data_IF_396507856876
#
_entry.id   IF_396507856876
#
_cell.length_a   1.000
_cell.length_b   1.000
_cell.length_c   1.000
_cell.angle_alpha   90.00
_cell.angle_beta   90.00
_cell.angle_gamma   90.00
#
_symmetry.space_group_name_H-M   'P 1'
#
loop_
_entity.id
_entity.type
_entity.pdbx_description
1 polymer ?
#
# COMPACT_ATOMS: atom_id res chain seq x y z
N UNK A 1 48.27 6.16 -7.15
CA UNK A 1 48.21 4.52 -7.82
C UNK A 1 47.08 4.34 -8.97
N UNK A 2 46.87 4.07 -10.15
CA UNK A 2 46.23 3.69 -11.31
C UNK A 2 44.68 4.15 -11.34
N UNK A 3 44.94 4.83 -12.19
CA UNK A 3 43.20 6.02 -12.91
C UNK A 3 42.61 4.54 -13.49
N UNK A 4 41.68 4.25 -13.57
CA UNK A 4 40.01 4.03 -14.63
C UNK A 4 39.58 3.97 -15.01
N UNK A 5 39.31 4.48 -16.31
CA UNK A 5 38.59 5.63 -17.26
C UNK A 5 37.48 4.43 -17.88
N UNK A 6 36.08 4.98 -17.66
CA UNK A 6 35.39 4.18 -18.32
C UNK A 6 34.44 5.44 -19.19
N UNK A 7 34.57 5.86 -20.13
CA UNK A 7 33.78 6.69 -21.49
C UNK A 7 32.34 5.71 -21.71
N UNK A 8 31.26 6.21 -21.84
CA UNK A 8 30.38 5.59 -22.76
C UNK A 8 29.62 6.61 -22.73
N UNK A 9 29.47 6.13 -24.41
CA UNK A 9 28.60 7.60 -25.59
C UNK A 9 27.14 7.85 -25.18
N UNK A 10 27.00 9.01 -25.53
CA UNK A 10 25.99 9.55 -25.89
C UNK A 10 25.64 9.47 -26.75
N UNK A 11 24.50 8.96 -26.97
CA UNK A 11 23.87 8.62 -29.00
C UNK A 11 22.03 9.46 -28.41
N UNK A 12 21.94 10.89 -29.14
CA UNK A 12 20.99 11.61 -29.31
C UNK A 12 19.98 11.12 -30.95
N UNK A 13 18.87 10.86 -31.01
CA UNK A 13 18.38 10.92 -32.30
C UNK A 13 16.91 10.81 -31.96
N UNK A 14 16.52 12.08 -32.40
CA UNK A 14 15.29 12.62 -32.13
C UNK A 14 14.52 12.28 -33.98
N UNK A 15 13.38 11.65 -33.97
CA UNK A 15 12.25 12.01 -35.29
C UNK A 15 10.96 11.83 -34.78
N UNK A 16 9.63 12.24 -34.06
CA UNK A 16 8.86 13.26 -34.97
C UNK A 16 7.77 12.70 -35.78
N UNK A 17 6.57 12.99 -35.21
CA UNK A 17 5.28 12.79 -35.47
C UNK A 17 4.53 11.89 -35.99
N UNK A 18 3.13 11.06 -35.82
CA UNK A 18 2.36 11.93 -35.13
C UNK A 18 1.07 11.51 -35.76
N UNK A 19 -0.55 11.25 -35.08
CA UNK A 19 -1.86 11.21 -34.95
C UNK A 19 -2.53 11.68 -33.91
N UNK A 20 -3.16 12.32 -34.26
CA UNK A 20 -4.27 12.61 -33.27
C UNK A 20 -5.73 12.54 -33.60
N UNK A 21 -6.46 11.85 -33.18
CA UNK A 21 -8.12 11.34 -33.05
C UNK A 21 -8.26 11.33 -31.70
N UNK A 22 -9.20 12.05 -30.36
CA UNK A 22 -10.49 12.71 -30.55
C UNK A 22 -11.46 12.29 -30.65
N UNK A 23 -12.21 11.77 -28.83
CA UNK A 23 -13.69 11.90 -28.47
C UNK A 23 -13.88 11.53 -27.15
N UNK A 24 -13.82 12.63 -26.15
CA UNK A 24 -14.82 13.39 -25.72
C UNK A 24 -15.66 12.81 -25.30
N UNK A 25 -15.95 13.04 -23.68
CA UNK A 25 -17.00 13.32 -23.01
C UNK A 25 -18.15 12.10 -23.03
N UNK A 26 -18.58 11.50 -21.68
CA UNK A 26 -20.04 11.08 -21.41
C UNK A 26 -19.71 11.53 -19.92
N UNK A 27 -19.59 12.71 -19.26
CA UNK A 27 -20.57 13.33 -17.98
C UNK A 27 -21.79 12.85 -17.81
N UNK A 28 -22.29 11.54 -16.57
CA UNK A 28 -23.26 11.80 -16.08
C UNK A 28 -23.13 12.19 -14.79
N UNK A 29 -23.41 13.33 -13.84
CA UNK A 29 -23.91 13.33 -12.67
C UNK A 29 -25.24 12.82 -13.24
N UNK A 30 -25.84 11.89 -12.24
CA UNK A 30 -27.02 12.10 -11.49
C UNK A 30 -27.25 12.02 -9.94
N UNK A 31 -27.70 13.27 -9.81
CA UNK A 31 -27.59 13.28 -8.06
C UNK A 31 -29.36 12.79 -7.60
N UNK A 32 -29.44 12.43 -6.75
CA UNK A 32 -30.67 12.36 -5.37
C UNK A 32 -31.59 11.16 -5.62
N UNK A 33 -31.90 10.49 -4.31
CA UNK A 33 -33.12 10.51 -4.11
C UNK A 33 -33.79 9.70 -4.75
N UNK A 34 -33.73 8.20 -4.37
CA UNK A 34 -35.36 7.65 -4.45
C UNK A 34 -34.51 5.60 -4.48
N UNK A 35 -34.72 4.92 -3.03
CA UNK A 35 -34.82 3.47 -3.01
C UNK A 35 -33.95 3.46 -1.83
N UNK A 36 -35.23 4.21 -1.03
CA UNK A 36 -35.49 3.97 0.94
C UNK A 36 -36.61 2.66 1.01
N UNK A 37 -36.80 2.00 0.01
CA UNK A 37 -37.72 1.07 -0.54
C UNK A 37 -37.45 -0.44 -1.05
N UNK A 38 -36.55 -1.27 -0.44
CA UNK A 38 -36.46 -2.22 -0.89
C UNK A 38 -35.74 -3.05 0.53
N UNK A 39 -36.28 -2.65 1.67
CA UNK A 39 -35.36 -3.28 2.90
C UNK A 39 -36.90 -3.77 3.85
N UNK A 40 -37.11 -4.72 2.41
CA UNK A 40 -37.74 -6.29 3.68
C UNK A 40 -37.42 -7.87 2.61
N UNK A 41 -36.84 -7.59 1.47
CA UNK A 41 -36.37 -9.23 0.77
C UNK A 41 -34.89 -9.71 1.30
N UNK A 42 -34.21 -9.23 2.17
CA UNK A 42 -32.46 -9.40 2.60
C UNK A 42 -32.40 -10.29 3.47
N UNK A 43 -33.56 -11.09 4.57
CA UNK A 43 -33.44 -11.88 5.46
C UNK A 43 -32.58 -13.42 4.76
N UNK A 44 -33.62 -13.97 3.30
CA UNK A 44 -32.92 -15.27 3.24
C UNK A 44 -31.54 -15.15 2.56
N UNK A 45 -30.74 -14.45 2.11
CA UNK A 45 -29.56 -14.10 1.36
C UNK A 45 -28.56 -14.23 2.09
N UNK A 46 -28.33 -14.54 3.79
CA UNK A 46 -27.10 -14.53 4.54
C UNK A 46 -27.00 -15.92 4.50
N UNK A 47 -26.89 -17.02 4.14
CA UNK A 47 -26.49 -17.83 4.17
C UNK A 47 -26.17 -18.81 3.04
N UNK A 48 -24.64 -18.30 2.83
CA UNK A 48 -24.22 -18.91 1.16
C UNK A 48 -22.65 -18.31 1.39
N UNK A 49 -22.18 -18.42 2.61
CA UNK A 49 -20.80 -18.92 2.55
C UNK A 49 -20.73 -20.12 1.72
N UNK A 50 -19.75 -20.07 1.07
CA UNK A 50 -20.19 -21.63 -0.08
C UNK A 50 -19.22 -22.70 0.72
N UNK A 51 -19.99 -23.44 1.28
CA UNK A 51 -19.38 -24.55 1.91
C UNK A 51 -18.48 -25.28 0.55
N UNK A 52 -17.49 -25.72 1.25
CA UNK A 52 -16.46 -26.40 -0.24
C UNK A 52 -16.92 -27.79 0.09
N UNK A 53 -17.27 -28.76 -1.25
CA UNK A 53 -17.88 -30.33 -1.53
C UNK A 53 -16.33 -30.64 -2.46
N UNK A 54 -15.55 -30.80 -1.70
CA UNK A 54 -14.52 -31.37 -3.18
C UNK A 54 -13.37 -32.62 -2.09
N UNK A 55 -13.32 -33.52 -2.97
CA UNK A 55 -12.98 -34.96 -2.53
C UNK A 55 -11.82 -34.88 -1.01
N UNK A 56 -12.18 -35.93 -0.22
CA UNK A 56 -11.44 -36.31 1.28
C UNK A 56 -10.60 -35.20 1.13
N UNK A 57 -10.39 -34.13 2.23
CA UNK A 57 -9.42 -32.96 2.64
C UNK A 57 -8.32 -33.91 3.65
N UNK A 58 -7.23 -34.05 3.33
CA UNK A 58 -6.37 -34.67 4.27
C UNK A 58 -6.16 -33.41 4.99
N UNK A 59 -6.85 -34.03 6.51
CA UNK A 59 -7.29 -32.99 7.50
C UNK A 59 -5.70 -33.21 8.25
N UNK A 60 -4.70 -32.10 8.43
CA UNK A 60 -3.82 -31.74 8.84
C UNK A 60 -4.15 -32.44 10.29
N UNK A 61 -3.26 -33.80 10.93
CA UNK A 61 -3.05 -33.76 12.67
C UNK A 61 -2.98 -32.14 13.27
N UNK A 62 -4.08 -31.90 13.46
CA UNK A 62 -3.88 -30.61 14.87
C UNK A 62 -3.15 -31.14 15.87
N UNK A 63 -1.60 -30.66 16.21
CA UNK A 63 -1.00 -31.40 16.71
C UNK A 63 0.45 -31.56 16.43
N UNK A 64 0.19 -32.05 15.42
CA UNK A 64 1.95 -31.79 14.61
C UNK A 64 3.01 -31.18 14.95
N UNK A 65 4.40 -31.03 15.12
CA UNK A 65 5.20 -30.45 15.07
C UNK A 65 5.10 -29.35 14.24
N UNK A 66 4.52 -29.32 12.85
CA UNK A 66 4.83 -28.27 11.88
C UNK A 66 3.18 -27.26 12.24
N UNK A 67 2.18 -27.79 12.98
CA UNK A 67 0.84 -26.88 13.33
C UNK A 67 1.44 -26.59 14.32
N UNK A 68 1.93 -26.28 15.08
CA UNK A 68 2.50 -25.77 16.62
C UNK A 68 3.66 -25.05 16.18
N UNK A 69 4.39 -25.03 15.00
CA UNK A 69 5.29 -23.72 14.61
C UNK A 69 4.32 -22.87 13.50
N UNK A 70 3.62 -23.34 12.81
CA UNK A 70 2.69 -22.32 12.27
C UNK A 70 2.12 -21.26 13.02
N UNK A 71 1.78 -21.58 14.09
CA UNK A 71 1.28 -20.88 15.29
C UNK A 71 1.92 -20.45 15.86
N UNK A 72 2.98 -20.54 16.20
CA UNK A 72 4.08 -19.73 16.85
C UNK A 72 4.64 -18.16 15.77
N UNK A 73 4.84 -18.58 14.64
CA UNK A 73 4.68 -17.87 13.81
C UNK A 73 3.98 -16.98 13.34
N UNK A 74 2.31 -17.42 13.47
CA UNK A 74 1.35 -16.35 13.47
C UNK A 74 1.35 -15.85 14.50
N UNK A 75 1.54 -15.97 15.99
CA UNK A 75 1.73 -15.07 17.08
C UNK A 75 3.20 -14.06 17.07
N UNK A 76 4.00 -14.71 16.37
CA UNK A 76 5.23 -13.30 16.11
C UNK A 76 4.72 -12.17 15.34
N UNK A 77 3.91 -12.75 14.46
CA UNK A 77 3.64 -11.64 13.29
C UNK A 77 2.21 -11.07 13.95
N UNK A 78 1.74 -11.51 14.73
CA UNK A 78 0.46 -10.75 15.73
C UNK A 78 1.29 -9.76 16.74
N UNK A 79 2.27 -10.27 16.96
CA UNK A 79 3.47 -9.31 18.33
C UNK A 79 4.05 -8.37 17.50
N UNK A 80 4.56 -8.65 16.72
CA UNK A 80 5.80 -7.84 15.85
C UNK A 80 5.62 -7.19 14.98
N UNK A 81 4.94 -7.81 14.15
CA UNK A 81 4.40 -7.58 12.48
C UNK A 81 5.43 -8.33 11.53
N UNK A 82 4.86 -8.67 10.60
CA UNK A 82 5.43 -9.31 9.26
C UNK A 82 7.09 -8.87 9.18
N UNK A 83 7.48 -9.48 9.39
CA UNK A 83 9.30 -9.86 8.67
C UNK A 83 10.06 -10.95 8.09
N UNK A 84 10.66 -10.34 7.20
CA UNK A 84 10.69 -10.92 5.65
C UNK A 84 12.18 -12.52 6.18
N UNK A 85 11.25 -13.36 5.34
CA UNK A 85 11.98 -14.70 5.70
C UNK A 85 10.89 -15.36 6.95
N UNK A 86 9.75 -14.49 7.49
CA UNK A 86 8.29 -15.40 7.43
C UNK A 86 7.42 -16.28 6.52
N UNK A 87 7.43 -15.79 5.66
CA UNK A 87 6.43 -15.95 4.26
C UNK A 87 7.40 -17.40 4.21
N UNK A 88 8.77 -17.54 4.09
CA UNK A 88 9.61 -18.38 3.39
C UNK A 88 9.33 -19.47 4.46
N UNK A 89 9.66 -19.22 5.73
CA UNK A 89 9.32 -20.44 6.69
C UNK A 89 7.90 -20.69 6.61
N UNK A 90 7.01 -20.23 7.21
CA UNK A 90 5.33 -20.42 6.49
C UNK A 90 5.17 -21.38 5.44
N UNK A 91 5.72 -21.20 4.21
CA UNK A 91 5.62 -21.83 3.12
C UNK A 91 6.59 -23.26 2.64
N UNK A 92 7.27 -23.46 4.08
CA UNK A 92 8.16 -24.70 4.08
C UNK A 92 7.21 -25.47 5.28
N UNK A 93 6.79 -25.00 5.85
CA UNK A 93 5.62 -25.86 6.63
C UNK A 93 4.40 -26.20 5.98
N UNK A 94 3.82 -25.60 5.46
CA UNK A 94 2.55 -25.47 4.57
C UNK A 94 3.23 -27.13 3.63
N UNK A 95 4.06 -26.76 2.84
CA UNK A 95 4.94 -28.05 2.42
C UNK A 95 4.99 -29.39 2.56
N UNK A 96 5.76 -29.37 4.26
CA UNK A 96 5.67 -30.59 4.61
C UNK A 96 4.69 -30.59 5.40
N UNK A 97 3.63 -30.36 4.93
CA UNK A 97 2.37 -30.78 5.89
C UNK A 97 1.20 -31.22 4.29
N UNK A 98 1.77 -31.05 3.17
CA UNK A 98 0.92 -31.42 2.01
C UNK A 98 0.47 -30.67 1.89
N UNK A 99 0.18 -29.10 2.41
CA UNK A 99 -0.77 -27.88 1.63
C UNK A 99 0.21 -27.29 0.80
N UNK A 100 0.27 -27.70 -0.46
CA UNK A 100 0.63 -26.74 -1.57
C UNK A 100 0.03 -25.52 -2.21
N UNK A 101 -1.29 -25.39 -1.34
CA UNK A 101 -1.88 -23.81 -1.63
C UNK A 101 -1.11 -22.86 -0.71
N UNK A 102 -1.48 -23.55 0.50
CA UNK A 102 -0.52 -22.72 1.59
C UNK A 102 0.58 -21.96 1.54
N UNK A 103 1.29 -23.28 1.09
CA UNK A 103 2.66 -22.86 0.57
C UNK A 103 3.05 -22.07 -0.30
N UNK A 104 2.48 -22.19 -1.47
CA UNK A 104 2.04 -20.86 -2.38
C UNK A 104 1.72 -19.50 -2.07
N UNK A 105 0.82 -19.36 -1.20
CA UNK A 105 0.38 -17.99 -0.39
C UNK A 105 1.02 -17.74 0.28
N UNK A 106 2.19 -18.28 0.94
CA UNK A 106 3.06 -17.83 2.09
C UNK A 106 4.23 -17.61 1.43
N UNK A 107 4.13 -18.26 0.47
CA UNK A 107 5.49 -17.68 -0.34
C UNK A 107 5.16 -16.26 -1.22
N UNK A 108 4.28 -16.57 -1.68
CA UNK A 108 3.50 -15.28 -2.14
C UNK A 108 3.12 -13.84 -1.14
N UNK A 109 3.51 -13.77 0.45
CA UNK A 109 3.21 -12.98 1.21
C UNK A 109 4.37 -12.27 1.18
N UNK A 110 5.28 -13.04 1.10
CA UNK A 110 6.93 -12.44 1.47
C UNK A 110 7.57 -11.54 0.34
N UNK A 111 6.82 -11.88 -1.11
CA UNK A 111 7.30 -11.10 -2.34
C UNK A 111 6.40 -10.04 -2.49
N UNK A 112 4.76 -10.24 -2.39
CA UNK A 112 3.60 -8.87 -1.70
C UNK A 112 3.99 -8.14 -1.19
N UNK A 113 4.77 -8.80 0.14
CA UNK A 113 5.57 -7.34 1.33
C UNK A 113 6.47 -6.71 0.61
N UNK A 114 7.48 -7.27 0.08
CA UNK A 114 8.61 -6.81 -0.83
C UNK A 114 8.01 -5.68 -1.67
N UNK A 115 6.96 -6.45 -2.58
CA UNK A 115 6.29 -5.83 -3.63
C UNK A 115 5.85 -4.21 -2.99
N UNK A 116 4.97 -3.95 -1.99
CA UNK A 116 4.55 -3.30 -1.10
C UNK A 116 5.39 -2.12 -0.59
N UNK A 117 6.85 -2.37 -0.54
CA UNK A 117 7.69 -1.41 -0.40
C UNK A 117 8.31 -0.62 -1.42
N UNK A 118 8.41 -1.31 -2.72
CA UNK A 118 8.68 -1.06 -3.77
C UNK A 118 10.10 -1.88 -3.90
N UNK A 119 10.46 -3.02 -3.63
CA UNK A 119 11.84 -3.39 -3.81
C UNK A 119 11.62 -3.99 -4.91
N UNK A 120 10.61 -4.33 -5.44
CA UNK A 120 10.47 -5.21 -6.41
C UNK A 120 9.31 -4.81 -7.58
N UNK A 121 9.15 -4.62 -9.15
CA UNK A 121 8.51 -4.10 -9.72
C UNK A 121 7.19 -5.40 -9.75
N UNK A 122 6.08 -4.82 -9.89
CA UNK A 122 5.17 -5.97 -10.33
C UNK A 122 5.82 -6.98 -11.70
N UNK A 123 6.43 -7.00 -11.98
CA UNK A 123 6.99 -7.61 -13.53
C UNK A 123 8.23 -8.60 -13.07
N UNK A 124 8.33 -8.80 -12.08
CA UNK A 124 9.11 -9.48 -11.32
C UNK A 124 8.25 -10.36 -10.50
N UNK A 125 7.29 -9.86 -9.87
CA UNK A 125 6.35 -10.68 -9.10
C UNK A 125 5.80 -11.61 -9.75
N UNK A 126 4.97 -11.13 -11.44
CA UNK A 126 4.50 -12.12 -12.18
C UNK A 126 5.34 -12.89 -12.57
N UNK A 127 7.26 -12.79 -12.74
CA UNK A 127 7.62 -13.77 -13.13
C UNK A 127 8.17 -14.98 -12.20
N UNK A 128 8.33 -14.71 -10.90
CA UNK A 128 8.21 -15.54 -10.20
C UNK A 128 6.68 -16.38 -9.74
N UNK A 129 5.31 -15.82 -10.47
CA UNK A 129 4.06 -16.82 -10.18
C UNK A 129 4.47 -17.44 -11.32
N UNK A 130 4.77 -17.06 -12.53
CA UNK A 130 5.25 -18.01 -13.53
C UNK A 130 5.88 -19.07 -13.74
N UNK A 131 7.09 -19.33 -12.80
CA UNK A 131 8.25 -19.84 -12.40
C UNK A 131 7.71 -20.85 -11.39
N UNK A 132 6.25 -20.66 -10.14
CA UNK A 132 6.29 -21.99 -9.72
C UNK A 132 5.22 -22.57 -10.59
N UNK A 133 4.25 -21.92 -11.72
CA UNK A 133 3.34 -22.36 -12.48
C UNK A 133 4.07 -23.85 -13.22
N UNK A 134 5.74 -23.17 -13.57
CA UNK A 134 6.07 -24.25 -14.73
C UNK A 134 6.57 -25.38 -13.82
N UNK A 135 7.22 -24.88 -12.31
CA UNK A 135 7.87 -25.86 -11.79
C UNK A 135 7.04 -27.34 -10.82
N UNK A 136 5.64 -27.13 -10.89
CA UNK A 136 4.30 -27.84 -10.25
C UNK A 136 3.05 -27.60 -11.21
N UNK A 137 3.17 -28.35 -13.09
CA UNK A 137 2.75 -28.65 -13.39
C UNK A 137 1.14 -29.60 -13.18
N UNK A 138 -0.13 -28.95 -13.39
CA UNK A 138 -1.26 -29.57 -13.78
C UNK A 138 -1.49 -29.83 -12.13
N UNK A 139 -1.13 -29.55 -10.68
CA UNK A 139 -2.02 -29.09 -9.81
C UNK A 139 -2.84 -27.96 -9.70
N UNK A 140 -3.99 -28.47 -9.48
CA UNK A 140 -5.38 -27.37 -9.16
C UNK A 140 -4.94 -26.50 -7.91
N UNK A 141 -4.63 -26.89 -6.99
CA UNK A 141 -4.62 -25.82 -5.59
C UNK A 141 -3.80 -25.45 -5.99
N UNK A 142 -2.37 -25.59 -6.44
CA UNK A 142 -1.45 -24.56 -6.72
C UNK A 142 -1.74 -23.52 -7.79
N UNK A 143 -2.53 -23.94 -9.48
CA UNK A 143 -3.24 -23.14 -10.09
C UNK A 143 -4.28 -22.49 -9.28
N UNK A 144 -5.29 -22.67 -8.48
CA UNK A 144 -5.98 -21.54 -7.90
C UNK A 144 -5.19 -20.59 -6.91
N UNK A 145 -4.20 -20.69 -5.80
CA UNK A 145 -3.41 -20.31 -5.50
C UNK A 145 -2.75 -19.28 -6.25
N UNK A 146 -1.93 -19.33 -7.50
CA UNK A 146 -1.29 -18.73 -8.07
C UNK A 146 -2.52 -17.27 -9.06
N UNK A 147 -3.82 -17.91 -9.24
CA UNK A 147 -4.56 -16.90 -9.81
C UNK A 147 -5.08 -16.09 -8.64
N UNK A 148 -5.48 -16.52 -7.69
CA UNK A 148 -5.50 -15.36 -6.39
C UNK A 148 -4.69 -14.85 -6.18
N UNK A 149 -2.86 -15.04 -5.95
CA UNK A 149 -2.26 -14.43 -5.95
C UNK A 149 -2.25 -13.07 -6.95
N UNK A 150 -2.61 -13.60 -8.47
CA UNK A 150 -2.79 -12.51 -9.48
C UNK A 150 -3.77 -11.43 -9.65
N UNK A 151 -4.69 -12.13 -8.92
CA UNK A 151 -6.17 -11.31 -8.71
C UNK A 151 -5.35 -10.29 -7.84
N UNK A 152 -4.82 -10.48 -6.79
CA UNK A 152 -4.34 -9.29 -5.61
C UNK A 152 -3.90 -8.03 -6.11
N UNK A 153 -2.63 -8.44 -7.52
CA UNK A 153 -1.62 -6.95 -7.57
C UNK A 153 -2.46 -6.74 -8.90
N UNK A 154 -3.93 -7.42 -10.01
CA UNK A 154 -4.68 -6.52 -10.97
C UNK A 154 -5.75 -6.03 -10.28
N UNK A 155 -6.04 -6.15 -8.81
CA UNK A 155 -7.03 -5.60 -8.03
C UNK A 155 -8.17 -6.40 -8.90
N UNK A 156 -8.69 -7.35 -9.56
CA UNK A 156 -10.00 -8.03 -9.78
C UNK A 156 -10.18 -8.70 -8.46
N UNK A 157 -10.83 -8.66 -7.99
CA UNK A 157 -11.41 -9.27 -6.77
C UNK A 157 -12.53 -10.40 -7.40
N UNK A 158 -13.81 -10.14 -8.21
CA UNK A 158 -14.27 -11.19 -8.82
C UNK A 158 -13.62 -12.52 -9.27
N UNK A 159 -12.74 -12.50 -10.25
CA UNK A 159 -11.54 -13.44 -10.51
C UNK A 159 -10.95 -14.25 -9.48
N UNK A 160 -10.36 -13.42 -8.14
CA UNK A 160 -9.97 -14.08 -7.00
C UNK A 160 -10.64 -14.57 -6.17
N UNK A 161 -12.06 -14.30 -6.05
CA UNK A 161 -12.81 -15.11 -4.97
C UNK A 161 -13.41 -16.04 -5.63
N UNK A 162 -13.03 -16.28 -7.08
CA UNK A 162 -13.95 -17.48 -7.74
C UNK A 162 -12.56 -18.71 -7.92
N UNK A 163 -11.58 -17.68 -7.84
CA UNK A 163 -10.14 -19.12 -7.15
C UNK A 163 -10.36 -19.64 -6.00
N UNK A 164 -10.47 -18.70 -4.91
CA UNK A 164 -10.39 -18.51 -3.20
C UNK A 164 -11.51 -20.29 -3.07
N UNK A 165 -12.75 -19.92 -4.08
CA UNK A 165 -13.98 -20.45 -3.91
C UNK A 165 -13.45 -22.07 -4.02
N UNK A 166 -12.44 -22.67 -4.82
CA UNK A 166 -11.90 -23.79 -5.01
C UNK A 166 -10.47 -24.48 -4.01
N UNK A 167 -10.39 -23.83 -3.00
CA UNK A 167 -9.41 -23.55 -1.67
C UNK A 167 -10.25 -23.86 -0.54
N UNK A 168 -9.83 -25.24 0.25
CA UNK A 168 -10.61 -25.12 1.95
C UNK A 168 -10.34 -24.68 2.83
N UNK A 169 -10.88 -23.13 2.87
CA UNK A 169 -10.59 -21.88 3.41
C UNK A 169 -10.35 -21.95 5.24
N UNK A 170 -11.17 -23.17 5.12
CA UNK A 170 -11.57 -23.46 6.76
C UNK A 170 -10.31 -24.10 7.64
N UNK A 171 -9.10 -24.76 6.70
CA UNK A 171 -8.37 -24.93 6.93
C UNK A 171 -7.44 -23.73 7.41
N UNK A 172 -7.60 -22.38 7.57
CA UNK A 172 -6.82 -21.56 7.83
C UNK A 172 -7.10 -20.82 8.69
N UNK A 173 -6.20 -19.78 10.11
CA UNK A 173 -6.81 -19.38 10.83
C UNK A 173 -7.33 -17.91 10.20
N UNK A 174 -8.18 -17.19 10.90
CA UNK A 174 -9.00 -16.35 10.13
C UNK A 174 -8.16 -15.18 9.67
N UNK A 175 -7.23 -14.78 10.47
CA UNK A 175 -6.53 -13.84 10.24
C UNK A 175 -5.04 -13.91 9.10
N UNK A 176 -5.23 -15.31 8.81
CA UNK A 176 -3.76 -15.67 7.91
C UNK A 176 -3.95 -15.18 6.47
N UNK A 177 -2.96 -15.21 5.51
CA UNK A 177 -3.14 -14.67 4.66
C UNK A 177 -4.28 -14.66 3.32
N UNK A 178 -4.65 -15.99 3.27
CA UNK A 178 -5.88 -16.44 2.95
C UNK A 178 -6.96 -16.15 2.52
N UNK A 179 -7.01 -16.53 3.70
CA UNK A 179 -8.41 -15.38 4.68
C UNK A 179 -8.29 -14.23 4.60
N UNK A 180 -7.31 -13.11 4.70
CA UNK A 180 -6.75 -12.12 4.52
C UNK A 180 -7.30 -11.31 3.13
N UNK A 181 -6.53 -12.10 2.30
CA UNK A 181 -7.20 -12.05 0.44
C UNK A 181 -8.68 -11.96 0.37
N UNK A 182 -9.01 -13.00 0.79
CA UNK A 182 -10.80 -13.22 0.68
C UNK A 182 -11.37 -11.78 0.91
N UNK A 183 -11.30 -11.24 2.27
CA UNK A 183 -11.89 -10.11 2.44
C UNK A 183 -11.30 -8.59 1.96
N UNK A 184 -10.15 -8.82 1.53
CA UNK A 184 -9.56 -7.80 0.39
C UNK A 184 -10.69 -7.81 -1.15
N UNK A 185 -10.57 -8.76 -1.47
CA UNK A 185 -11.76 -9.45 -2.72
C UNK A 185 -12.72 -9.10 -2.34
N UNK A 186 -13.70 -9.44 -1.07
CA UNK A 186 -15.06 -9.34 -0.90
C UNK A 186 -15.12 -7.35 -1.02
N UNK A 187 -14.09 -6.62 0.04
CA UNK A 187 -13.84 -5.41 0.10
C UNK A 187 -13.92 -4.51 -1.55
N UNK A 188 -12.76 -5.10 -1.91
CA UNK A 188 -12.88 -4.77 -3.77
C UNK A 188 -13.89 -4.88 -4.58
N UNK A 189 -14.87 -5.96 -4.24
CA UNK A 189 -16.17 -6.10 -5.25
C UNK A 189 -17.22 -5.92 -4.52
N UNK A 190 -18.59 -5.79 -5.19
CA UNK A 190 -19.52 -5.07 -4.86
C UNK A 190 -20.39 -6.17 -3.58
N UNK A 191 -20.03 -7.05 -3.05
CA UNK A 191 -19.96 -7.82 -1.98
C UNK A 191 -19.29 -7.15 -0.49
N UNK A 192 -18.53 -6.42 -0.57
CA UNK A 192 -18.08 -5.62 0.48
C UNK A 192 -19.29 -5.04 1.14
N UNK A 193 -19.32 -5.35 2.77
CA UNK A 193 -20.10 -4.74 3.57
C UNK A 193 -19.56 -4.22 5.29
N UNK A 194 -19.78 -3.27 5.80
CA UNK A 194 -19.83 -2.84 7.06
C UNK A 194 -19.08 -4.48 8.07
N UNK A 195 -19.63 -5.38 7.75
CA UNK A 195 -18.98 -6.62 8.43
C UNK A 195 -18.10 -7.07 8.14
N UNK A 196 -17.51 -7.03 6.89
CA UNK A 196 -16.51 -7.69 6.47
C UNK A 196 -15.82 -6.39 6.66
N UNK A 197 -15.93 -5.34 6.65
CA UNK A 197 -14.83 -4.16 6.64
C UNK A 197 -14.50 -4.41 8.49
N UNK A 198 -15.59 -4.78 9.57
CA UNK A 198 -14.94 -4.92 10.96
C UNK A 198 -14.07 -6.62 10.94
N UNK A 199 -14.30 -7.12 10.22
CA UNK A 199 -13.55 -8.77 10.59
C UNK A 199 -12.38 -8.56 9.67
N UNK A 200 -11.82 -7.47 8.42
CA UNK A 200 -10.75 -6.94 8.28
C UNK A 200 -9.86 -5.95 8.88
N UNK A 201 -10.58 -5.17 9.66
CA UNK A 201 -10.19 -4.31 10.83
C UNK A 201 -9.89 -5.28 11.70
N UNK A 202 -10.48 -6.29 11.90
CA UNK A 202 -9.76 -7.11 13.19
C UNK A 202 -8.37 -7.98 12.86
N UNK A 203 -7.75 -7.78 11.46
CA UNK A 203 -6.69 -8.85 11.42
C UNK A 203 -5.65 -7.62 11.26
N UNK A 204 -5.88 -6.22 12.01
CA UNK A 204 -4.85 -5.36 12.01
C UNK A 204 -3.40 -5.98 12.73
N UNK A 205 -3.51 -6.56 13.77
CA UNK A 205 -2.16 -7.30 14.74
C UNK A 205 -1.25 -7.64 13.58
N UNK A 206 -1.21 -8.80 12.68
CA UNK A 206 -0.66 -9.64 11.61
C UNK A 206 -0.26 -8.10 10.43
N UNK A 207 -1.46 -7.75 10.01
CA UNK A 207 -1.03 -6.54 8.76
C UNK A 207 -0.56 -5.16 9.06
N UNK A 208 -0.43 -4.90 10.05
CA UNK A 208 0.02 -3.38 10.26
C UNK A 208 0.77 -2.80 9.75
N UNK A 209 2.04 -3.36 9.00
CA UNK A 209 3.03 -2.96 8.34
C UNK A 209 3.26 -3.37 7.16
N UNK A 210 1.79 -3.47 5.87
CA UNK A 210 1.32 -3.81 5.02
C UNK A 210 0.54 -2.76 4.22
N UNK A 211 1.39 -2.08 3.79
CA UNK A 211 0.51 -0.20 2.75
C UNK A 211 -0.84 -0.42 2.20
N UNK A 212 -1.11 -1.44 1.66
CA UNK A 212 -2.41 -2.07 1.54
C UNK A 212 -3.31 -2.39 2.05
N UNK A 213 -2.99 -2.65 3.67
CA UNK A 213 -3.46 -2.61 4.35
C UNK A 213 -4.68 -1.43 4.69
N UNK A 214 -3.87 -0.62 5.04
CA UNK A 214 -4.41 1.15 5.27
C UNK A 214 -4.90 1.31 4.20
N UNK A 215 -4.15 1.11 2.41
CA UNK A 215 -4.96 1.92 1.59
C UNK A 215 -6.13 1.28 1.11
N UNK A 216 -6.92 0.21 1.92
CA UNK A 216 -8.22 -0.45 1.61
C UNK A 216 -8.82 0.35 2.86
N UNK A 217 -8.34 0.11 3.91
CA UNK A 217 -9.05 1.19 5.14
C UNK A 217 -9.70 2.69 4.94
N UNK A 218 -8.28 2.99 4.02
CA UNK A 218 -8.72 4.49 3.24
C UNK A 218 -9.65 4.62 2.64
N UNK A 219 -9.70 4.32 1.78
CA UNK A 219 -10.58 3.80 0.54
C UNK A 219 -11.83 3.58 1.16
N UNK A 220 -12.21 2.96 2.58
CA UNK A 220 -13.57 2.96 2.59
C UNK A 220 -13.94 3.48 3.70
N UNK A 221 -12.92 4.28 4.68
CA UNK A 221 -13.17 4.80 5.68
C UNK A 221 -13.49 6.61 4.90
N UNK A 222 -14.19 7.16 6.00
CA UNK A 222 -14.03 8.94 5.85
C UNK A 222 -13.74 9.58 7.13
N UNK A 223 -13.58 10.92 6.63
CA UNK A 223 -12.73 12.02 7.30
C UNK A 223 -11.34 11.25 8.21
N UNK A 224 -11.51 11.80 9.58
CA UNK A 224 -10.34 11.70 9.87
C UNK A 224 -9.76 9.83 9.89
N UNK A 225 -10.86 9.03 10.07
CA UNK A 225 -10.55 7.73 9.98
C UNK A 225 -9.45 7.47 8.72
N UNK A 226 -9.82 8.17 7.53
CA UNK A 226 -9.31 7.75 6.32
C UNK A 226 -8.16 8.40 6.13
N UNK A 227 -7.91 9.97 6.99
CA UNK A 227 -6.68 10.69 6.64
C UNK A 227 -6.04 9.41 7.40
N UNK A 228 -5.87 9.53 8.92
CA UNK A 228 -5.02 8.54 9.45
C UNK A 228 -4.72 7.62 8.56
N UNK A 229 -5.40 6.43 7.90
CA UNK A 229 -5.22 5.02 7.39
C UNK A 229 -4.49 5.32 5.62
N UNK A 230 -4.59 6.91 5.19
CA UNK A 230 -3.93 7.47 4.14
C UNK A 230 -2.62 7.23 4.80
N UNK A 231 -2.18 8.27 5.65
CA UNK A 231 -1.02 8.70 6.24
C UNK A 231 -0.31 7.51 6.54
N UNK A 232 -0.57 6.41 7.26
CA UNK A 232 0.05 5.42 7.61
C UNK A 232 0.86 5.14 6.21
N UNK A 233 -0.33 4.23 5.21
CA UNK A 233 -0.29 3.90 4.14
C UNK A 233 0.78 4.50 3.39
N UNK A 234 1.10 5.68 3.03
CA UNK A 234 2.08 6.12 2.90
C UNK A 234 3.49 6.26 3.67
N UNK A 235 3.49 6.48 4.89
CA UNK A 235 4.62 6.46 5.80
C UNK A 235 5.23 4.97 6.00
N UNK A 236 4.04 4.06 5.87
CA UNK A 236 5.09 2.92 5.97
C UNK A 236 6.26 2.78 4.60
N UNK A 237 5.86 2.84 3.51
CA UNK A 237 6.70 2.76 1.88
C UNK A 237 6.10 4.19 1.23
N UNK A 238 7.08 5.32 1.38
CA UNK A 238 6.67 6.88 0.15
C UNK A 238 6.60 6.31 -0.78
N UNK A 239 8.00 5.53 -1.31
CA UNK A 239 8.00 5.63 -2.61
C UNK A 239 7.75 3.75 -3.27
N UNK A 240 6.37 3.38 -2.28
CA UNK A 240 6.17 2.26 -2.56
C UNK A 240 4.35 2.44 -3.80
N UNK A 241 4.70 1.12 -4.34
CA UNK A 241 3.08 1.24 -5.45
C UNK A 241 1.82 2.03 -5.12
N UNK A 242 1.63 1.85 -4.11
CA UNK A 242 0.62 2.67 -3.11
C UNK A 242 0.71 3.84 -2.62
N UNK A 243 1.97 4.64 -2.70
CA UNK A 243 2.00 5.88 -1.81
C UNK A 243 1.32 6.97 -2.80
N UNK A 244 1.24 6.71 -3.98
CA UNK A 244 0.58 7.86 -5.05
C UNK A 244 -1.05 7.87 -4.40
N UNK A 245 -1.78 6.97 -4.81
CA UNK A 245 -2.99 7.17 -3.95
C UNK A 245 -3.16 7.17 -2.59
N UNK A 246 -2.93 6.82 -1.68
CA UNK A 246 -1.94 7.50 -0.39
C UNK A 246 -2.42 8.69 -0.13
N UNK A 247 -1.62 9.24 -1.03
CA UNK A 247 -1.26 10.92 -0.66
C UNK A 247 -2.63 11.69 -1.68
N UNK A 248 -3.06 10.93 -2.73
CA UNK A 248 -4.33 11.44 -2.68
C UNK A 248 -5.78 11.47 -2.17
N UNK A 249 -5.92 10.85 -1.39
CA UNK A 249 -6.66 9.98 -0.40
C UNK A 249 -5.81 11.49 1.28
N UNK A 250 -4.92 11.66 1.43
CA UNK A 250 -3.98 12.30 1.89
C UNK A 250 -4.43 13.93 2.24
N UNK A 251 -4.85 14.24 1.07
CA UNK A 251 -5.02 15.69 -0.03
C UNK A 251 -6.58 15.82 0.44
N UNK A 252 -7.35 14.68 -0.12
CA UNK A 252 -8.97 14.90 -0.16
C UNK A 252 -9.04 15.01 1.02
N UNK A 253 -8.39 14.63 2.17
CA UNK A 253 -8.96 14.40 3.47
C UNK A 253 -8.45 16.07 4.54
N UNK A 254 -7.38 16.24 3.71
CA UNK A 254 -7.27 18.34 4.35
C UNK A 254 -7.92 19.06 3.55
N UNK A 255 -8.66 18.48 2.86
CA UNK A 255 -9.28 19.55 1.80
C UNK A 255 -8.58 20.13 0.35
N UNK A 256 -7.71 19.58 0.42
CA UNK A 256 -6.72 19.85 -0.86
C UNK A 256 -7.09 19.30 -2.19
N UNK A 257 -6.79 19.54 -3.34
CA UNK A 257 -6.94 18.83 -5.07
C UNK A 257 -6.35 17.51 -4.91
N UNK A 258 -6.38 17.13 -5.63
CA UNK A 258 -5.67 15.36 -6.01
C UNK A 258 -4.40 16.16 -6.85
N UNK A 259 -4.41 17.14 -8.03
CA UNK A 259 -3.11 17.65 -8.13
C UNK A 259 -2.11 17.71 -7.05
N UNK A 260 -2.40 18.39 -5.99
CA UNK A 260 -1.57 18.82 -4.98
C UNK A 260 -1.09 17.69 -4.15
N UNK A 261 -1.44 16.51 -4.14
CA UNK A 261 -0.97 15.27 -3.90
C UNK A 261 0.72 15.12 -3.83
N UNK A 262 0.57 14.91 -5.03
CA UNK A 262 2.48 14.71 -4.89
C UNK A 262 3.30 15.79 -3.98
N UNK A 263 2.93 16.70 -3.79
CA UNK A 263 3.73 17.76 -2.74
C UNK A 263 3.46 17.71 -1.78
N UNK A 264 2.12 16.68 -1.18
CA UNK A 264 2.36 16.36 0.24
C UNK A 264 3.25 15.79 0.77
N UNK A 265 3.88 15.27 2.25
CA UNK A 265 4.58 14.96 2.77
C UNK A 265 3.87 14.47 4.27
N UNK A 266 4.10 13.25 4.92
CA UNK A 266 3.59 12.46 6.21
C UNK A 266 4.66 13.06 7.58
N UNK A 267 4.40 13.06 8.28
CA UNK A 267 5.04 13.89 9.43
C UNK A 267 6.37 12.95 9.73
N UNK A 268 6.22 11.88 9.45
CA UNK A 268 7.68 10.99 9.28
C UNK A 268 8.46 11.19 8.64
N UNK A 269 8.06 11.58 6.79
CA UNK A 269 8.64 12.29 5.89
C UNK A 269 9.71 13.19 6.68
N UNK A 270 8.69 14.46 7.04
CA UNK A 270 9.11 15.65 7.08
C UNK A 270 10.27 15.70 7.88
N UNK A 271 9.79 14.68 9.35
CA UNK A 271 11.05 14.69 10.22
C UNK A 271 12.21 13.83 9.59
N UNK A 272 12.10 12.77 8.97
CA UNK A 272 13.30 12.63 8.33
C UNK A 272 13.90 12.96 7.40
N UNK A 273 13.77 14.37 6.77
CA UNK A 273 14.06 15.06 5.85
C UNK A 273 14.90 15.94 6.19
N UNK A 274 14.37 16.50 7.98
CA UNK A 274 14.37 17.40 8.62
C UNK A 274 16.12 16.88 9.35
N UNK A 275 15.93 15.70 10.02
CA UNK A 275 16.87 14.84 10.53
C UNK A 275 18.31 14.59 9.97
N UNK A 276 18.23 14.43 8.47
CA UNK A 276 18.95 13.87 7.86
C UNK A 276 19.64 15.29 7.40
N UNK A 277 19.26 16.10 7.08
CA UNK A 277 19.34 17.29 6.64
C UNK A 277 20.48 18.03 7.91
N UNK A 278 19.85 17.83 9.40
CA UNK A 278 20.38 18.62 10.48
C UNK A 278 22.31 17.59 10.77
N UNK A 279 21.86 16.33 10.55
CA UNK A 279 22.91 15.38 10.95
C UNK A 279 23.79 15.34 9.50
N UNK A 280 23.76 15.59 8.56
CA UNK A 280 24.72 15.93 7.13
C UNK A 280 24.87 17.60 7.07
N UNK A 281 24.05 18.34 7.62
CA UNK A 281 24.64 19.86 7.47
C UNK A 281 24.26 20.35 5.82
N UNK A 282 23.62 19.12 5.34
CA UNK A 282 23.18 19.24 3.79
C UNK A 282 22.36 20.17 3.78
N UNK A 283 22.05 21.26 4.08
CA UNK A 283 20.58 22.19 3.96
C UNK A 283 19.86 21.97 2.42
N UNK A 284 20.73 21.92 1.15
CA UNK A 284 19.94 21.54 0.11
C UNK A 284 19.13 20.74 0.16
N UNK A 285 19.24 19.64 0.95
CA UNK A 285 18.28 18.73 0.80
C UNK A 285 16.72 19.13 1.11
N UNK A 286 16.58 20.11 2.38
CA UNK A 286 15.42 20.64 2.54
C UNK A 286 14.37 21.32 1.32
N UNK A 287 15.25 21.18 0.26
CA UNK A 287 14.31 21.66 -1.53
C UNK A 287 12.96 20.95 -1.24
N UNK A 288 13.04 19.67 -0.76
CA UNK A 288 12.07 18.92 -1.14
C UNK A 288 10.94 19.39 0.17
N UNK A 289 10.84 20.06 0.70
CA UNK A 289 9.91 20.47 1.35
C UNK A 289 9.57 21.70 0.91
N UNK A 290 9.93 22.39 -0.07
CA UNK A 290 9.27 23.43 -0.48
C UNK A 290 8.28 23.48 -1.46
N UNK A 291 7.86 22.24 -2.28
CA UNK A 291 6.36 22.37 -2.63
C UNK A 291 5.48 21.98 -1.61
N UNK A 292 5.13 21.28 -0.47
CA UNK A 292 4.62 21.11 0.71
C UNK A 292 4.30 22.93 1.19
N UNK A 293 5.27 23.80 1.47
CA UNK A 293 5.47 25.09 1.79
C UNK A 293 4.53 25.90 1.13
N UNK A 294 4.34 25.18 -0.20
CA UNK A 294 3.59 26.34 -1.39
C UNK A 294 1.94 26.08 -1.09
N UNK A 295 1.44 25.05 -0.60
CA UNK A 295 -0.16 24.30 -1.00
C UNK A 295 -0.79 25.34 0.03
N UNK A 296 -1.82 25.60 -0.12
CA UNK A 296 -3.13 25.76 1.04
C UNK A 296 -2.42 25.60 2.42
N UNK A 297 -2.98 25.93 3.02
CA UNK A 297 -3.09 26.03 5.12
C UNK A 297 -3.46 24.39 5.23
N UNK A 298 -2.78 23.58 5.48
CA UNK A 298 -3.30 22.30 6.20
C UNK A 298 -2.70 21.92 7.27
N UNK A 299 -2.77 20.73 8.30
CA UNK A 299 -1.75 20.48 9.10
C UNK A 299 -0.33 19.49 8.68
N UNK A 300 0.21 19.17 7.78
CA UNK A 300 1.44 18.70 6.93
C UNK A 300 2.23 20.10 6.41
N UNK A 301 1.50 21.18 6.28
CA UNK A 301 2.14 22.68 5.82
C UNK A 301 2.72 23.34 7.15
N UNK A 302 1.30 23.31 8.10
CA UNK A 302 1.71 23.53 8.94
C UNK A 302 3.30 22.80 9.87
N UNK A 303 3.14 21.42 10.33
CA UNK A 303 4.08 20.94 10.68
C UNK A 303 5.49 21.59 10.06
N UNK A 304 5.43 20.98 8.88
CA UNK A 304 6.52 21.39 8.16
C UNK A 304 7.37 23.20 8.63
N UNK A 305 6.43 24.12 8.06
CA UNK A 305 6.58 25.03 8.79
C UNK A 305 7.50 25.38 10.34
N UNK A 306 6.75 24.76 11.41
CA UNK A 306 7.20 24.41 12.20
C UNK A 306 9.04 23.73 12.60
N UNK A 307 8.84 22.71 11.75
CA UNK A 307 10.13 22.08 11.49
C UNK A 307 11.20 22.80 10.94
N UNK A 308 10.63 23.39 9.98
CA UNK A 308 11.25 24.28 9.11
C UNK A 308 12.17 25.38 10.01
N UNK A 309 11.25 25.97 10.95
CA UNK A 309 11.79 27.41 11.33
C UNK A 309 12.35 26.51 12.97
N UNK A 310 12.08 25.34 13.23
CA UNK A 310 13.36 24.96 14.19
C UNK A 310 14.74 24.68 13.81
N UNK A 311 15.26 25.01 12.68
CA UNK A 311 16.40 24.41 12.38
C UNK A 311 16.94 25.45 11.38
N UNK A 312 15.94 26.57 11.66
CA UNK A 312 16.48 27.89 10.90
C UNK A 312 17.20 28.96 11.63
N UNK A 313 17.53 28.38 13.05
CA UNK A 313 18.44 28.89 13.98
C UNK A 313 20.17 28.94 13.37
N UNK A 314 20.42 27.26 12.68
CA UNK A 314 21.75 26.94 12.67
C UNK A 314 22.18 28.39 11.06
N UNK A 315 22.93 28.91 11.12
CA UNK A 315 23.67 29.57 10.17
C UNK A 315 23.26 28.80 8.56
N UNK A 316 23.78 27.80 8.39
CA UNK A 316 23.67 27.27 7.05
C UNK A 316 22.41 27.25 6.50
N UNK A 317 21.35 26.44 7.47
CA UNK A 317 20.11 26.56 7.11
C UNK A 317 19.07 27.96 6.78
N UNK A 318 19.47 28.85 7.99
CA UNK A 318 19.09 30.15 7.29
C UNK A 318 19.77 30.54 6.51
N UNK A 319 20.71 30.65 5.58
CA UNK A 319 21.20 31.12 4.65
C UNK A 319 20.71 30.48 3.79
N UNK A 320 20.52 29.27 3.58
CA UNK A 320 19.41 28.70 2.50
C UNK A 320 18.05 28.92 2.30
N UNK A 321 17.52 29.37 3.51
CA UNK A 321 15.73 29.66 3.50
C UNK A 321 15.90 31.13 2.63
N UNK A 322 16.80 32.00 3.40
CA UNK A 322 17.09 33.32 2.68
C UNK A 322 17.30 33.27 1.30
N UNK A 323 18.17 32.58 0.95
CA UNK A 323 18.46 32.28 -0.71
C UNK A 323 16.93 31.88 -1.60
N UNK A 324 16.32 30.82 -0.61
CA UNK A 324 14.88 30.49 -1.82
C UNK A 324 13.91 31.75 -1.49
N UNK A 325 14.27 32.15 -0.12
CA UNK A 325 12.71 33.13 0.00
C UNK A 325 13.34 34.26 -1.35
N UNK A 326 14.29 35.01 -1.77
CA UNK A 326 14.59 35.62 -2.54
C UNK A 326 14.29 35.06 -4.38
N UNK A 327 14.22 34.44 -4.51
CA UNK A 327 13.07 33.08 -5.95
C UNK A 327 11.57 32.92 -5.52
N UNK A 328 11.43 32.84 -4.38
CA UNK A 328 9.85 32.67 -4.27
C UNK A 328 8.76 33.64 -4.42
N UNK A 329 7.82 32.87 -4.90
CA UNK A 329 6.72 34.34 -4.62
C UNK A 329 5.29 33.40 -4.16
N UNK A 330 4.11 34.59 -4.09
CA UNK A 330 2.70 33.94 -3.10
C UNK A 330 3.05 33.39 -1.74
N UNK A 331 2.63 32.14 -2.02
CA UNK A 331 2.48 31.79 -0.37
C UNK A 331 3.55 31.30 0.20
N UNK A 332 4.66 30.34 -0.37
CA UNK A 332 5.82 30.10 -0.66
C UNK A 332 6.89 31.14 0.21
N UNK A 333 7.10 31.94 -0.42
CA UNK A 333 8.07 33.24 -0.04
C UNK A 333 7.27 34.11 1.12
N UNK A 334 5.65 34.06 1.53
CA UNK A 334 5.47 34.45 3.23
C UNK A 334 6.05 33.44 3.93
N UNK A 335 5.71 32.66 4.04
CA UNK A 335 5.97 31.05 5.08
C UNK A 335 7.58 30.98 5.09
N UNK A 336 8.39 31.37 4.00
CA UNK A 336 10.11 30.68 4.05
C UNK A 336 10.58 32.40 5.02
N UNK A 337 10.02 33.51 4.45
CA UNK A 337 9.94 34.64 5.53
C UNK A 337 9.79 34.31 7.24
N UNK A 338 8.55 33.76 7.87
CA UNK A 338 7.66 33.33 8.78
C UNK A 338 8.91 32.24 9.29
N UNK A 339 9.70 31.41 8.55
CA UNK A 339 10.28 30.70 8.97
C UNK A 339 11.84 31.25 9.76
N UNK A 340 12.18 32.14 8.78
CA UNK A 340 13.36 33.02 9.04
C UNK A 340 13.35 34.38 10.24
N UNK A 341 12.05 34.34 11.08
CA UNK A 341 11.52 35.06 11.80
C UNK A 341 11.01 36.69 11.37
N UNK A 342 10.69 36.34 10.01
CA UNK A 342 10.28 37.68 9.47
C UNK A 342 8.27 37.75 10.28
N UNK A 343 8.10 39.02 10.86
CA UNK A 343 6.75 38.91 10.90
C UNK A 343 5.65 39.04 9.59
N UNK A 344 4.69 38.21 9.21
CA UNK A 344 4.14 37.63 8.11
C UNK A 344 3.19 39.04 8.20
#
# INVERSE_FOLDING_TARGET
>A
MKKVATKWFVIVGTVSVGIAVLSCLVILYRDGEEKWALNHKNKENQKELVSYKGEKAITPEWGSANSLALDQLAEEERSRGFSPGMGLAESSLYEKSGDLAGAVFSAFKELFFAYQYGYIKSSVLEERLKAVEKNVPNNPSVGHALTACRALISGNGSRGLDALAKINLDYYELDSFPRWIERVFLLASDRGNEKILDEFLATRSRYNNYPFYWLLIARRSRGNAQLDAAERCVSLAPEGPYAEEGRILMALGVGLARKDAPALRTRMEIEALITAAAQTGNSESLKDLLPLLALPDNPYTLYALGACRGVASDTAFGAFFERETKKASGRLAERLRYVQGGRS
#
